data_IF_281013273173
#
_entry.id   IF_281013273173
#
_cell.length_a   1.000
_cell.length_b   1.000
_cell.length_c   1.000
_cell.angle_alpha   90.00
_cell.angle_beta   90.00
_cell.angle_gamma   90.00
#
_symmetry.space_group_name_H-M   'P 1'
#
loop_
_entity.id
_entity.type
_entity.pdbx_description
1 polymer ?
#
# COMPACT_ATOMS: atom_id res chain seq x y z
N UNK A 1 25.84 29.14 -50.20
CA UNK A 1 26.32 28.31 -49.14
C UNK A 1 24.76 28.84 -48.70
N UNK A 2 23.46 28.22 -48.33
CA UNK A 2 23.09 28.78 -47.77
C UNK A 2 22.24 28.18 -46.42
N UNK A 3 22.91 28.93 -44.99
CA UNK A 3 22.47 28.55 -43.66
C UNK A 3 20.80 28.06 -43.74
N UNK A 4 20.54 26.95 -43.48
CA UNK A 4 18.59 26.86 -42.74
C UNK A 4 19.10 27.15 -41.64
N UNK A 5 17.88 28.11 -40.86
CA UNK A 5 17.84 27.98 -39.58
C UNK A 5 16.76 27.01 -39.06
N UNK A 6 16.70 26.12 -38.63
CA UNK A 6 15.62 25.57 -37.67
C UNK A 6 15.34 26.00 -36.92
N UNK A 7 14.23 26.61 -36.36
CA UNK A 7 13.64 26.93 -35.21
C UNK A 7 13.12 25.59 -34.36
N UNK A 8 13.43 25.48 -33.30
CA UNK A 8 13.18 24.08 -32.62
C UNK A 8 11.63 25.23 -31.73
N UNK A 9 10.54 25.06 -32.65
CA UNK A 9 9.52 24.70 -31.39
C UNK A 9 9.67 23.64 -30.38
N UNK A 10 9.99 24.26 -29.34
CA UNK A 10 9.14 23.93 -27.67
C UNK A 10 8.01 23.25 -27.37
N UNK A 11 7.48 22.17 -27.43
CA UNK A 11 6.44 21.59 -27.24
C UNK A 11 6.31 21.94 -25.32
N UNK A 12 5.64 22.95 -24.86
CA UNK A 12 5.22 23.02 -23.62
C UNK A 12 4.00 21.61 -23.31
N UNK A 13 4.30 20.66 -23.04
CA UNK A 13 3.01 20.13 -22.24
C UNK A 13 2.52 20.66 -20.86
N UNK A 14 1.22 20.66 -21.66
CA UNK A 14 0.26 21.27 -21.01
C UNK A 14 -0.21 20.26 -19.84
N UNK A 15 0.05 20.14 -18.80
CA UNK A 15 -0.59 19.53 -17.73
C UNK A 15 -1.86 19.22 -17.71
N UNK A 16 -2.51 18.50 -18.52
CA UNK A 16 -4.44 18.16 -18.55
C UNK A 16 -4.15 17.65 -17.05
N UNK A 17 -4.18 18.61 -16.04
CA UNK A 17 -5.08 18.55 -14.96
C UNK A 17 -6.30 17.55 -14.95
N UNK A 18 -5.90 16.31 -14.84
CA UNK A 18 -7.53 15.95 -15.16
C UNK A 18 -8.48 16.27 -13.92
N UNK A 19 -9.85 17.23 -14.91
CA UNK A 19 -10.70 17.58 -14.23
C UNK A 19 -11.07 17.35 -12.83
N UNK A 20 -11.52 15.92 -13.29
CA UNK A 20 -12.00 14.68 -12.35
C UNK A 20 -10.98 15.04 -10.76
N UNK A 21 -9.87 15.23 -10.75
CA UNK A 21 -8.62 15.17 -9.49
C UNK A 21 -9.14 16.19 -8.98
N UNK A 22 -9.22 17.54 -9.83
CA UNK A 22 -9.85 19.03 -8.44
C UNK A 22 -10.90 18.33 -8.40
N UNK A 23 -11.88 18.00 -9.14
CA UNK A 23 -13.65 18.38 -8.43
C UNK A 23 -13.32 16.82 -6.75
N UNK A 24 -12.33 16.01 -7.27
CA UNK A 24 -12.26 14.75 -6.11
C UNK A 24 -11.69 15.04 -5.10
N UNK A 25 -10.79 16.23 -5.19
CA UNK A 25 -9.83 16.76 -4.01
C UNK A 25 -10.98 18.01 -3.13
N UNK A 26 -11.72 18.65 -4.23
CA UNK A 26 -12.49 19.87 -3.64
C UNK A 26 -13.89 19.06 -2.75
N UNK A 27 -14.10 17.93 -3.55
CA UNK A 27 -15.38 16.87 -2.52
C UNK A 27 -14.97 16.77 -1.31
N UNK A 28 -13.78 16.05 -1.62
CA UNK A 28 -13.31 15.31 0.08
C UNK A 28 -12.84 16.27 1.12
N UNK A 29 -12.20 17.70 0.75
CA UNK A 29 -12.08 18.74 1.88
C UNK A 29 -13.48 19.40 2.13
N UNK A 30 -14.32 19.56 1.54
CA UNK A 30 -15.39 20.19 1.60
C UNK A 30 -16.31 19.57 1.82
N UNK A 31 -16.59 18.15 2.34
CA UNK A 31 -17.99 17.44 2.62
C UNK A 31 -17.90 16.53 3.53
N UNK A 32 -17.59 16.84 5.08
CA UNK A 32 -17.28 16.20 6.04
C UNK A 32 -18.49 16.56 7.25
N UNK A 33 -19.30 16.04 7.81
CA UNK A 33 -20.36 16.02 8.65
C UNK A 33 -21.29 16.72 7.76
N UNK A 34 -22.69 15.95 7.09
CA UNK A 34 -24.02 16.03 7.29
C UNK A 34 -24.58 15.67 5.69
N UNK A 35 -23.85 14.31 4.95
CA UNK A 35 -24.17 13.92 3.39
C UNK A 35 -26.05 12.97 3.10
N UNK A 36 -26.71 13.03 4.45
CA UNK A 36 -28.16 12.58 4.45
C UNK A 36 -29.04 14.04 3.67
N UNK A 37 -28.25 14.84 4.17
CA UNK A 37 -29.54 16.16 3.62
C UNK A 37 -29.35 16.62 2.57
N UNK A 38 -27.77 16.66 1.91
CA UNK A 38 -27.40 17.54 0.79
C UNK A 38 -27.97 16.34 -0.64
N UNK A 39 -27.87 15.19 -0.12
CA UNK A 39 -27.88 14.50 -1.24
C UNK A 39 -29.37 14.35 -2.18
N UNK A 40 -30.06 14.37 -1.53
CA UNK A 40 -31.49 14.10 -2.18
C UNK A 40 -31.90 14.87 -2.90
N UNK A 41 -31.44 16.33 -2.43
CA UNK A 41 -31.96 17.61 -3.36
C UNK A 41 -31.03 18.52 -4.52
N UNK A 42 -30.43 17.93 -4.98
CA UNK A 42 -29.30 18.61 -6.18
C UNK A 42 -29.02 17.34 -7.15
N UNK A 43 -28.39 16.08 -6.68
CA UNK A 43 -27.66 15.45 -7.45
C UNK A 43 -28.70 14.32 -8.13
N UNK A 44 -28.00 14.47 -9.43
CA UNK A 44 -28.98 13.50 -10.23
C UNK A 44 -28.47 11.68 -9.45
N UNK A 45 -29.11 10.87 -9.09
CA UNK A 45 -29.44 9.43 -8.96
C UNK A 45 -27.72 8.82 -9.47
N UNK A 46 -27.64 9.30 -10.72
CA UNK A 46 -25.98 8.65 -10.88
C UNK A 46 -24.78 9.03 -9.88
N UNK A 47 -25.29 10.11 -10.14
CA UNK A 47 -24.12 11.25 -9.18
C UNK A 47 -23.75 10.74 -7.35
N UNK A 48 -24.77 10.53 -7.41
CA UNK A 48 -25.46 10.23 -5.31
C UNK A 48 -24.85 8.64 -5.93
N UNK A 49 -25.00 7.78 -6.93
CA UNK A 49 -24.42 6.29 -6.22
C UNK A 49 -23.05 6.13 -6.44
N UNK A 50 -22.58 7.02 -7.85
CA UNK A 50 -21.29 7.30 -7.93
C UNK A 50 -20.62 7.52 -6.53
N UNK A 51 -21.05 8.60 -5.69
CA UNK A 51 -20.72 9.47 -4.36
C UNK A 51 -21.37 8.27 -3.41
N UNK A 52 -21.86 7.46 -3.41
CA UNK A 52 -21.88 6.34 -2.16
C UNK A 52 -20.57 5.26 -2.46
N UNK A 53 -20.82 4.57 -3.68
CA UNK A 53 -19.36 3.75 -3.99
C UNK A 53 -18.32 4.40 -3.97
N UNK A 54 -18.16 5.26 -3.89
CA UNK A 54 -16.69 6.07 -3.58
C UNK A 54 -16.32 6.77 -1.89
N UNK A 55 -17.81 7.20 -1.30
CA UNK A 55 -17.97 7.42 -0.07
C UNK A 55 -17.75 6.09 0.96
N UNK A 56 -18.11 4.59 0.46
CA UNK A 56 -18.25 3.92 1.14
C UNK A 56 -16.87 3.00 1.02
N UNK A 57 -16.30 3.19 -0.26
CA UNK A 57 -15.04 2.47 -0.42
C UNK A 57 -13.82 3.33 -0.05
N UNK A 58 -13.52 3.70 1.79
CA UNK A 58 -12.34 3.98 2.26
C UNK A 58 -11.71 3.22 3.05
N UNK A 59 -10.34 2.92 3.20
CA UNK A 59 -9.17 2.82 3.58
C UNK A 59 -9.17 3.44 4.99
N UNK A 60 -9.56 3.33 6.40
CA UNK A 60 -9.41 4.75 7.10
C UNK A 60 -8.24 4.50 7.86
N UNK A 61 -6.90 4.71 7.06
CA UNK A 61 -5.39 4.77 7.69
C UNK A 61 -4.98 6.23 7.53
N UNK A 62 -4.24 6.27 8.99
CA UNK A 62 -3.41 7.30 9.01
C UNK A 62 -2.40 8.40 8.20
N UNK A 63 -2.21 6.81 7.63
CA UNK A 63 -0.60 6.97 6.75
C UNK A 63 -1.35 7.39 5.58
N UNK A 64 -1.87 7.21 4.85
CA UNK A 64 -2.54 7.70 3.48
C UNK A 64 -3.13 8.70 3.01
N UNK A 65 -2.07 9.55 2.53
CA UNK A 65 -3.04 11.19 1.47
C UNK A 65 -4.48 10.76 1.09
N UNK A 66 -5.00 11.81 0.72
CA UNK A 66 -5.75 10.72 0.08
C UNK A 66 -5.67 10.64 -1.19
N UNK A 67 -4.65 11.27 -2.07
CA UNK A 67 -4.39 10.61 -3.21
C UNK A 67 -3.55 9.61 -3.68
N UNK A 68 -3.21 9.15 -2.68
CA UNK A 68 -2.31 7.77 -1.57
C UNK A 68 -3.40 6.48 -2.03
N UNK A 69 -4.47 7.22 -0.75
CA UNK A 69 -5.55 6.38 -0.86
C UNK A 69 -6.37 5.94 -2.14
N UNK A 70 -6.64 6.20 -2.71
CA UNK A 70 -7.15 6.51 -4.11
C UNK A 70 -6.32 5.99 -4.83
N UNK A 71 -5.41 6.13 -5.42
CA UNK A 71 -4.25 5.25 -5.80
C UNK A 71 -4.44 3.60 -5.73
N UNK A 72 -4.23 3.69 -4.76
CA UNK A 72 -3.87 2.99 -3.49
C UNK A 72 -5.24 1.30 -3.56
N UNK A 73 -6.76 1.92 -3.73
CA UNK A 73 -8.20 1.41 -3.95
C UNK A 73 -8.14 0.80 -5.63
N UNK A 74 -7.67 2.07 -6.02
CA UNK A 74 -7.51 1.68 -7.56
C UNK A 74 -6.64 0.48 -7.90
N UNK A 75 -5.37 0.39 -7.53
CA UNK A 75 -4.58 -0.89 -7.46
C UNK A 75 -5.38 -2.00 -7.25
N UNK A 76 -5.92 -2.54 -6.03
CA UNK A 76 -6.30 -3.23 -5.65
C UNK A 76 -7.76 -3.32 -6.44
N UNK A 77 -8.48 -3.01 -6.45
CA UNK A 77 -9.98 -3.29 -7.18
C UNK A 77 -9.41 -3.50 -8.94
N UNK A 78 -8.16 -3.05 -9.53
CA UNK A 78 -7.90 -3.56 -10.78
C UNK A 78 -7.24 -5.36 -10.63
N UNK A 79 -6.40 -5.23 -9.10
CA UNK A 79 -5.54 -6.89 -9.04
C UNK A 79 -6.78 -8.07 -8.73
N UNK A 80 -7.75 -7.74 -7.29
CA UNK A 80 -8.81 -8.08 -7.07
C UNK A 80 -9.95 -8.29 -8.06
N UNK A 81 -9.82 -7.11 -8.96
CA UNK A 81 -11.74 -7.32 -9.66
C UNK A 81 -12.64 -7.64 -8.34
N UNK A 82 -12.49 -6.63 -7.73
CA UNK A 82 -13.35 -6.95 -6.33
C UNK A 82 -14.00 -5.78 -6.18
N UNK A 83 -15.25 -5.31 -5.19
CA UNK A 83 -15.81 -4.39 -4.30
C UNK A 83 -15.29 -4.86 -2.98
N UNK A 84 -14.71 -4.10 -2.22
CA UNK A 84 -13.74 -4.45 -0.81
C UNK A 84 -14.20 -3.32 0.24
N UNK A 85 -14.68 -3.88 0.97
CA UNK A 85 -15.09 -2.81 2.17
C UNK A 85 -13.36 -3.21 3.48
N UNK A 86 -13.34 -2.81 4.20
CA UNK A 86 -11.95 -2.42 5.57
C UNK A 86 -12.30 -2.38 7.19
N UNK A 87 -11.32 -3.18 7.42
CA UNK A 87 -11.88 -3.11 9.23
C UNK A 87 -10.54 -2.91 9.28
N UNK A 88 -10.18 -1.86 10.62
CA UNK A 88 -9.00 -1.98 11.02
C UNK A 88 -8.41 -2.76 12.08
N UNK A 89 -7.92 -3.84 11.64
CA UNK A 89 -7.12 -4.99 12.58
C UNK A 89 -6.16 -4.07 13.68
N UNK A 90 -5.31 -3.79 13.37
CA UNK A 90 -4.18 -3.24 13.99
C UNK A 90 -3.51 -1.95 13.66
N UNK A 91 -3.38 -0.98 13.85
CA UNK A 91 -2.38 -0.20 14.04
C UNK A 91 -1.09 0.09 15.31
N UNK A 92 0.05 0.33 15.09
CA UNK A 92 1.44 0.17 15.63
C UNK A 92 1.48 1.07 16.82
N UNK A 93 1.35 2.48 16.27
CA UNK A 93 1.02 3.82 17.31
C UNK A 93 -0.07 3.22 18.36
N UNK A 94 -1.44 2.62 17.99
CA UNK A 94 -1.98 2.62 19.43
C UNK A 94 -1.53 0.75 20.22
N UNK A 95 -0.38 0.11 19.23
CA UNK A 95 -0.36 -1.09 20.11
C UNK A 95 0.94 -0.72 20.40
N UNK A 96 1.64 0.11 20.61
CA UNK A 96 3.22 0.04 21.43
C UNK A 96 3.98 -0.90 20.11
N UNK A 97 3.53 -0.86 18.61
CA UNK A 97 4.56 -1.54 17.78
C UNK A 97 4.95 -3.06 18.39
N UNK A 98 4.03 -3.32 18.93
CA UNK A 98 4.38 -5.00 19.57
C UNK A 98 3.87 -6.22 18.87
N UNK A 99 4.90 -6.77 18.40
CA UNK A 99 4.64 -7.81 17.44
C UNK A 99 3.78 -9.03 18.02
N UNK A 100 3.50 -9.27 19.23
CA UNK A 100 2.47 -10.08 19.83
C UNK A 100 1.05 -9.43 19.61
N UNK A 101 1.20 -8.36 19.59
CA UNK A 101 -0.23 -7.56 19.67
C UNK A 101 -0.42 -7.80 18.29
N UNK A 102 0.34 -7.78 17.33
CA UNK A 102 -0.22 -8.09 15.56
C UNK A 102 -0.92 -9.00 15.43
N UNK A 103 0.11 -10.48 16.19
CA UNK A 103 -0.56 -11.72 15.93
C UNK A 103 -2.02 -12.02 17.11
N UNK A 104 -2.25 -11.23 18.33
CA UNK A 104 -3.34 -11.29 18.73
C UNK A 104 -4.84 -10.83 17.58
N UNK A 105 -4.14 -9.38 17.39
CA UNK A 105 -5.19 -9.12 16.59
C UNK A 105 -5.18 -9.40 14.92
N UNK A 106 -4.17 -9.89 14.68
CA UNK A 106 -4.38 -10.63 12.88
C UNK A 106 -4.39 -11.42 12.53
N UNK A 107 -3.75 -12.64 13.42
CA UNK A 107 -4.10 -14.24 12.67
C UNK A 107 -5.79 -14.69 12.64
N UNK A 108 -5.78 -15.66 12.28
CA UNK A 108 -7.09 -15.87 11.37
C UNK A 108 -7.88 -15.14 10.77
N UNK A 109 -7.59 -13.87 10.63
CA UNK A 109 -8.83 -13.01 10.35
C UNK A 109 -8.78 -12.97 8.37
N UNK A 110 -8.66 -13.69 7.70
CA UNK A 110 -8.87 -14.08 6.58
C UNK A 110 -7.66 -13.07 5.77
N UNK A 111 -8.10 -12.35 4.52
CA UNK A 111 -7.18 -11.23 3.45
C UNK A 111 -7.15 -10.16 4.09
N UNK A 112 -6.05 -9.82 3.83
CA UNK A 112 -5.35 -8.72 4.76
C UNK A 112 -4.78 -7.86 4.08
N UNK A 113 -4.49 -6.26 4.29
CA UNK A 113 -3.50 -5.52 3.16
C UNK A 113 -2.75 -5.14 4.64
N UNK A 114 -1.88 -4.75 4.78
CA UNK A 114 -0.82 -3.80 4.86
C UNK A 114 -0.46 -2.41 4.65
N UNK A 115 -0.28 -1.41 5.56
CA UNK A 115 0.22 -0.57 5.41
C UNK A 115 1.24 0.12 5.76
N UNK A 116 2.39 0.49 5.03
CA UNK A 116 3.99 0.89 5.82
C UNK A 116 4.05 2.17 5.80
N UNK A 117 4.59 2.82 6.62
CA UNK A 117 5.25 4.07 6.52
C UNK A 117 6.79 4.18 7.54
N UNK A 118 7.46 4.27 6.66
CA UNK A 118 9.27 3.95 7.37
C UNK A 118 9.97 5.69 7.59
N UNK A 119 10.82 5.98 7.87
CA UNK A 119 11.23 7.39 8.34
C UNK A 119 12.09 7.97 6.95
N UNK A 120 12.01 7.07 6.01
CA UNK A 120 12.80 7.92 4.93
C UNK A 120 10.90 8.48 3.76
N UNK A 121 10.01 8.78 4.35
CA UNK A 121 8.69 9.00 3.87
C UNK A 121 8.54 8.00 3.08
N UNK A 122 8.63 6.76 2.85
CA UNK A 122 8.30 5.91 1.97
C UNK A 122 6.71 5.03 2.33
N UNK A 123 6.16 4.89 1.57
CA UNK A 123 4.82 4.35 1.74
C UNK A 123 4.37 2.81 1.14
N UNK A 124 4.34 1.91 1.53
CA UNK A 124 4.38 0.78 0.44
C UNK A 124 3.35 -0.69 1.52
N UNK A 125 3.80 -1.40 0.98
CA UNK A 125 2.66 -2.55 1.92
C UNK A 125 2.56 -4.40 0.96
N UNK A 126 1.62 -4.85 1.47
CA UNK A 126 1.64 -5.99 0.98
C UNK A 126 -0.09 -6.15 1.09
N UNK A 127 -0.32 -6.88 0.04
CA UNK A 127 -1.75 -8.19 0.16
C UNK A 127 -1.77 -9.71 0.45
N UNK A 128 -2.28 -9.77 0.91
CA UNK A 128 -2.52 -11.51 1.01
C UNK A 128 -3.90 -11.72 1.32
N UNK A 129 -4.31 -12.95 0.55
CA UNK A 129 -5.30 -13.87 0.33
C UNK A 129 -5.88 -14.42 1.58
N UNK A 130 -4.70 -15.17 2.16
CA UNK A 130 -4.65 -15.80 3.27
C UNK A 130 -4.36 -15.05 4.77
N UNK A 131 -4.54 -15.88 5.52
CA UNK A 131 -4.63 -15.42 6.91
C UNK A 131 -3.32 -15.30 7.28
N UNK A 132 -2.60 -14.83 8.27
CA UNK A 132 -2.02 -14.74 9.32
C UNK A 132 -2.09 -16.28 10.33
N UNK A 133 -0.83 -16.51 10.69
CA UNK A 133 -0.74 -17.65 11.58
C UNK A 133 0.55 -18.02 12.44
N UNK A 134 0.60 -17.18 13.45
CA UNK A 134 1.89 -17.89 14.26
C UNK A 134 2.39 -19.67 14.54
N UNK A 135 1.00 -19.55 14.24
CA UNK A 135 1.61 -21.44 14.36
C UNK A 135 2.05 -22.02 13.16
N UNK A 136 2.21 -21.18 12.04
CA UNK A 136 2.78 -21.94 11.30
C UNK A 136 3.72 -20.85 9.76
N UNK A 137 4.67 -21.60 10.40
CA UNK A 137 5.63 -20.63 9.79
C UNK A 137 5.86 -19.93 8.44
N UNK A 138 5.14 -20.76 7.59
CA UNK A 138 5.07 -19.88 6.39
C UNK A 138 3.65 -20.53 5.56
N UNK A 139 3.04 -19.57 4.96
CA UNK A 139 1.72 -19.70 4.17
C UNK A 139 1.83 -19.89 2.75
N UNK A 140 1.50 -20.60 2.01
CA UNK A 140 1.17 -20.91 0.74
C UNK A 140 -0.46 -19.40 0.13
N UNK A 141 -0.08 -18.81 -0.02
CA UNK A 141 -0.66 -17.86 -1.05
C UNK A 141 -0.10 -17.29 -2.30
N UNK A 142 -0.96 -17.44 -3.66
CA UNK A 142 -0.12 -17.26 -4.86
C UNK A 142 -0.78 -16.09 -5.38
N UNK A 143 -1.91 -15.04 -4.15
CA UNK A 143 -2.47 -14.29 -4.82
C UNK A 143 -2.30 -13.53 -4.32
N UNK A 144 -0.89 -13.58 -3.48
CA UNK A 144 -0.02 -12.35 -2.37
C UNK A 144 0.87 -11.39 -3.45
N UNK A 145 1.24 -10.19 -3.04
CA UNK A 145 1.24 -9.02 -3.67
C UNK A 145 1.56 -8.29 -2.59
N UNK A 146 3.08 -7.47 -2.98
CA UNK A 146 3.31 -6.35 -2.22
C UNK A 146 3.68 -5.04 -3.49
N UNK A 147 2.99 -3.43 -2.83
CA UNK A 147 3.03 -2.55 -3.39
C UNK A 147 3.68 -1.43 -2.74
N UNK A 148 3.82 -0.33 -3.69
CA UNK A 148 4.42 1.24 -3.38
C UNK A 148 3.28 2.31 -3.55
N UNK A 149 2.89 2.98 -3.33
CA UNK A 149 2.02 4.11 -3.22
C UNK A 149 2.62 5.70 -2.90
N UNK A 150 4.23 5.68 -2.36
CA UNK A 150 5.10 6.23 -2.36
C UNK A 150 6.49 6.01 -2.12
N UNK A 151 7.98 6.51 -2.91
CA UNK A 151 7.42 7.50 -3.50
C UNK A 151 6.66 7.30 -5.12
N UNK A 152 7.05 6.03 -5.69
CA UNK A 152 6.10 5.42 -6.93
C UNK A 152 5.83 4.53 -6.69
N UNK A 153 4.35 4.97 -7.63
CA UNK A 153 3.46 3.89 -7.28
C UNK A 153 3.93 2.67 -8.37
N UNK A 154 3.96 1.55 -7.68
CA UNK A 154 4.05 0.30 -8.24
C UNK A 154 3.39 -0.86 -7.32
N UNK A 155 3.46 -2.30 -8.76
CA UNK A 155 3.16 -3.08 -7.78
C UNK A 155 3.77 -4.32 -8.01
N UNK A 156 4.07 -5.31 -7.26
CA UNK A 156 5.54 -6.14 -7.55
C UNK A 156 4.75 -7.87 -7.00
N UNK A 157 4.48 -8.23 -8.09
CA UNK A 157 3.93 -9.56 -8.22
C UNK A 157 5.04 -10.92 -7.85
N UNK A 158 4.61 -12.22 -7.12
CA UNK A 158 5.46 -13.12 -7.54
C UNK A 158 6.05 -13.48 -8.60
N UNK A 159 7.27 -13.68 -8.33
CA UNK A 159 8.12 -14.84 -9.48
C UNK A 159 7.65 -15.40 -10.05
N UNK A 160 8.13 -15.69 -11.24
CA UNK A 160 6.98 -16.80 -12.06
C UNK A 160 7.83 -18.08 -11.36
N UNK A 161 8.93 -18.20 -11.10
CA UNK A 161 9.55 -19.22 -10.06
C UNK A 161 8.72 -19.89 -9.15
N UNK A 162 7.83 -18.92 -8.54
CA UNK A 162 7.41 -19.24 -6.74
C UNK A 162 5.67 -18.28 -7.35
N UNK A 163 5.29 -18.81 -8.15
CA UNK A 163 4.02 -18.74 -8.52
C UNK A 163 2.84 -19.68 -7.93
N UNK A 164 3.76 -20.68 -6.95
CA UNK A 164 2.85 -21.15 -6.94
C UNK A 164 2.33 -20.73 -5.15
N UNK A 165 3.20 -19.75 -4.42
CA UNK A 165 2.91 -18.66 -3.52
C UNK A 165 3.67 -19.44 -2.64
N UNK A 166 3.96 -20.77 -2.28
CA UNK A 166 4.25 -21.68 -0.83
C UNK A 166 4.88 -20.93 0.38
N UNK A 167 6.26 -20.04 -0.35
CA UNK A 167 6.37 -19.37 1.19
C UNK A 167 5.62 -17.46 1.20
N UNK A 168 4.71 -17.18 0.19
CA UNK A 168 4.47 -15.96 0.11
C UNK A 168 4.56 -14.95 1.36
N UNK A 169 4.23 -15.63 2.70
CA UNK A 169 4.03 -14.89 3.64
C UNK A 169 5.26 -16.25 4.42
N UNK A 170 5.81 -15.44 5.55
CA UNK A 170 5.97 -15.82 7.15
C UNK A 170 5.25 -15.46 7.96
N UNK A 171 5.37 -16.78 9.31
CA UNK A 171 4.82 -15.75 10.73
C UNK A 171 5.95 -16.64 11.70
N UNK A 172 6.60 -15.24 12.25
CA UNK A 172 7.15 -15.05 13.59
C UNK A 172 6.75 -14.19 14.82
N UNK A 173 6.66 -15.06 15.69
CA UNK A 173 6.53 -14.46 17.16
C UNK A 173 7.38 -12.55 17.13
N UNK A 174 8.44 -12.61 16.45
CA UNK A 174 9.14 -11.50 17.01
C UNK A 174 9.06 -10.54 16.01
N UNK A 175 8.05 -10.45 14.81
CA UNK A 175 7.37 -9.98 13.68
C UNK A 175 6.06 -9.71 13.91
N UNK A 176 5.73 -8.25 12.87
CA UNK A 176 4.46 -8.55 12.31
C UNK A 176 4.37 -9.00 11.02
N UNK A 177 3.82 -8.10 10.12
CA UNK A 177 4.06 -8.79 8.47
C UNK A 177 5.06 -9.36 8.32
N UNK A 178 5.39 -10.00 7.39
CA UNK A 178 6.55 -10.93 7.27
C UNK A 178 6.10 -11.32 5.44
N UNK A 179 6.36 -10.87 4.30
CA UNK A 179 6.58 -11.52 3.03
C UNK A 179 7.82 -12.25 2.73
N UNK A 180 7.56 -12.81 1.73
CA UNK A 180 8.67 -13.69 0.87
C UNK A 180 9.99 -14.06 1.45
N UNK A 181 10.86 -14.95 1.00
CA UNK A 181 11.01 -15.95 1.89
C UNK A 181 12.91 -15.22 2.05
N UNK A 182 13.11 -14.38 1.35
CA UNK A 182 14.18 -13.04 1.89
C UNK A 182 13.94 -12.11 2.43
N UNK A 183 12.66 -11.95 3.11
CA UNK A 183 12.40 -10.97 3.78
C UNK A 183 12.27 -9.50 2.71
N UNK A 184 11.14 -9.96 1.55
CA UNK A 184 10.99 -8.95 0.83
C UNK A 184 9.79 -7.69 0.87
N UNK A 185 8.89 -8.29 2.16
CA UNK A 185 8.60 -6.95 3.32
C UNK A 185 8.76 -7.36 4.97
N UNK A 186 9.57 -7.01 5.75
CA UNK A 186 9.05 -7.40 6.81
C UNK A 186 9.47 -6.28 7.67
N UNK A 187 8.22 -6.31 8.90
CA UNK A 187 8.46 -5.78 10.14
C UNK A 187 8.70 -6.34 11.28
N UNK A 188 9.82 -5.67 12.26
CA UNK A 188 10.30 -6.62 13.29
C UNK A 188 9.26 -5.81 14.69
N UNK A 189 9.58 -6.60 15.99
CA UNK A 189 9.25 -6.49 17.06
C UNK A 189 9.61 -4.63 17.67
N UNK A 190 9.15 -3.90 17.79
CA UNK A 190 9.61 -2.60 18.29
C UNK A 190 9.99 -1.81 16.97
N UNK A 191 9.69 -1.99 15.84
CA UNK A 191 10.60 -1.65 14.69
C UNK A 191 10.20 -0.23 14.65
N UNK A 192 10.03 0.95 15.84
CA UNK A 192 10.47 2.48 15.48
C UNK A 192 10.93 3.05 16.36
N UNK A 193 12.05 1.86 17.32
CA UNK A 193 13.03 1.75 18.09
C UNK A 193 14.34 1.21 17.56
N UNK A 194 14.22 0.84 16.25
CA UNK A 194 15.25 -0.10 15.59
C UNK A 194 15.13 -0.10 14.04
N UNK A 195 16.58 -0.01 13.25
CA UNK A 195 16.56 -0.19 11.74
C UNK A 195 16.36 -1.84 11.31
N UNK A 196 15.50 -2.57 12.29
CA UNK A 196 15.35 -4.19 11.61
C UNK A 196 14.80 -4.33 10.96
N UNK A 197 13.49 -3.60 10.57
CA UNK A 197 12.73 -3.83 9.31
C UNK A 197 12.84 -3.10 8.10
N UNK A 198 12.43 -3.57 6.63
CA UNK A 198 12.59 -3.07 5.45
C UNK A 198 11.95 -3.73 4.42
N UNK A 199 12.55 -3.62 2.91
CA UNK A 199 11.73 -4.32 1.89
C UNK A 199 12.51 -4.40 0.68
N UNK A 200 12.49 -5.12 -0.18
CA UNK A 200 13.16 -5.13 -1.42
C UNK A 200 14.43 -6.08 -1.52
N UNK A 201 14.84 -7.20 -0.52
CA UNK A 201 15.50 -8.25 -1.52
C UNK A 201 15.56 -9.20 -2.61
N UNK A 202 14.19 -9.00 -2.83
CA UNK A 202 13.54 -9.28 -4.43
C UNK A 202 13.73 -11.36 -4.75
N UNK A 203 13.54 -11.84 -3.39
CA UNK A 203 14.00 -13.41 -3.81
C UNK A 203 12.32 -13.67 -4.36
N UNK A 204 11.08 -13.51 -3.73
CA UNK A 204 9.73 -14.21 -4.27
C UNK A 204 9.13 -13.62 -5.13
N UNK A 205 9.41 -11.80 -4.72
CA UNK A 205 8.38 -10.84 -5.23
C UNK A 205 9.50 -10.03 -6.31
N UNK A 206 8.97 -9.70 -7.42
CA UNK A 206 9.42 -9.13 -8.49
C UNK A 206 9.74 -7.74 -7.88
N UNK A 207 10.38 -7.41 -6.75
CA UNK A 207 11.05 -6.37 -6.21
C UNK A 207 12.67 -5.96 -6.12
N UNK A 208 13.05 -5.00 -5.64
CA UNK A 208 14.41 -4.79 -4.62
C UNK A 208 13.97 -3.02 -4.05
N UNK A 209 15.14 -2.85 -3.50
CA UNK A 209 14.81 -1.70 -2.73
C UNK A 209 14.37 -0.70 -3.54
N UNK A 210 15.17 -0.35 -4.81
CA UNK A 210 15.30 1.15 -5.50
C UNK A 210 13.94 1.09 -5.95
N UNK A 211 13.08 -0.06 -6.41
CA UNK A 211 11.76 -0.32 -6.89
C UNK A 211 11.09 0.84 -5.75
N UNK A 212 11.15 0.42 -4.56
CA UNK A 212 10.40 1.41 -3.31
C UNK A 212 11.24 2.66 -3.29
N UNK A 213 11.95 3.02 -4.34
CA UNK A 213 12.95 4.32 -4.23
C UNK A 213 14.22 5.02 -3.33
N UNK A 214 14.54 3.61 -2.63
CA UNK A 214 15.67 3.91 -2.49
C UNK A 214 16.99 3.89 -2.81
N UNK A 215 17.72 4.85 -2.59
CA UNK A 215 18.73 4.77 -2.95
C UNK A 215 20.74 5.32 -2.47
N UNK A 216 21.14 4.86 -3.18
CA UNK A 216 22.83 5.13 -2.26
C UNK A 216 23.05 4.89 -1.45
N UNK A 217 22.93 5.03 0.15
CA UNK A 217 23.64 4.92 1.42
C UNK A 217 21.97 4.04 1.79
N UNK A 218 20.90 3.88 1.55
CA UNK A 218 19.86 3.00 1.98
C UNK A 218 19.72 2.02 1.53
N UNK A 219 20.84 1.40 0.51
CA UNK A 219 20.32 0.27 -0.01
C UNK A 219 21.89 -0.87 0.71
N UNK A 220 21.97 -1.29 0.96
CA UNK A 220 22.93 -2.69 1.29
C UNK A 220 23.34 -3.10 -0.21
N UNK A 221 24.19 -3.86 -0.02
CA UNK A 221 24.69 -5.00 -1.29
C UNK A 221 23.90 -5.37 -1.40
N UNK A 222 22.69 -6.49 -1.21
CA UNK A 222 21.40 -7.20 -1.77
C UNK A 222 20.47 -5.80 -2.33
N UNK A 223 20.44 -5.17 -2.63
CA UNK A 223 19.71 -4.07 -2.73
C UNK A 223 18.38 -3.96 -1.90
N UNK A 224 18.45 -4.44 -1.17
CA UNK A 224 17.43 -3.67 0.31
C UNK A 224 17.67 -2.56 1.24
N UNK A 225 16.23 -2.11 1.55
CA UNK A 225 16.40 -1.02 1.95
C UNK A 225 15.89 -1.04 4.01
N UNK A 226 16.81 -1.47 4.76
CA UNK A 226 16.51 -1.49 6.41
C UNK A 226 16.39 0.04 6.83
N UNK A 227 15.00 0.21 7.23
CA UNK A 227 14.71 1.42 7.60
C UNK A 227 13.68 1.42 9.43
N UNK A 228 13.92 2.38 10.08
CA UNK A 228 12.92 2.43 11.47
C UNK A 228 11.42 3.16 10.62
N UNK A 229 10.72 1.92 11.38
CA UNK A 229 9.05 2.10 10.94
C UNK A 229 8.19 3.41 11.99
N UNK A 230 7.94 4.29 10.95
CA UNK A 230 7.52 5.25 11.59
C UNK A 230 5.69 5.16 12.40
N UNK A 231 4.74 4.28 11.32
CA UNK A 231 3.82 3.46 11.57
C UNK A 231 3.56 2.41 10.88
N UNK A 232 2.72 1.42 10.84
CA UNK A 232 2.27 0.45 10.20
C UNK A 232 0.69 -0.08 10.47
N UNK A 233 -0.04 -0.11 9.71
CA UNK A 233 -1.67 -0.49 9.76
C UNK A 233 -2.11 -1.80 8.98
N UNK A 234 -2.88 -2.09 9.51
CA UNK A 234 -3.30 -3.79 8.90
C UNK A 234 -4.97 -3.71 8.83
N UNK A 235 -4.82 -3.80 7.84
CA UNK A 235 -6.93 -3.75 7.84
C UNK A 235 -7.07 -5.02 7.21
N UNK A 236 -8.14 -6.08 7.66
CA UNK A 236 -9.00 -6.80 7.00
C UNK A 236 -10.10 -6.29 5.91
N UNK A 237 -9.60 -7.20 4.65
CA UNK A 237 -10.60 -6.91 3.25
C UNK A 237 -11.96 -7.97 3.64
N UNK A 238 -12.72 -7.66 3.06
CA UNK A 238 -14.13 -8.50 3.14
C UNK A 238 -14.60 -8.43 1.83
#
# INVERSE_FOLDING_TARGET
MFFFWKTKKKKEKKQIINNNLVIFGFIRENFNQSITTLIFSIFPIVLIELVIDYVIIRIDSKILSGKEEECLIHLLNNKLQLNFTTELLYRASEHNFDSNKFHEKCDEKGSTIVIVKNTYNHVYGGYSKVSWNKNLQTRTDPNAFLWCVRPKVKIFELKSSEKDGKQAMWNYQGYGPLYGRGNDLWITDKCNKNNNSGYGSGQSYNCNGSDYGATGEMLNNFSQCYSTISEYEVFKIN
#
